data_IF_053235187305
#
_entry.id   IF_053235187305
#
_cell.length_a   1.000
_cell.length_b   1.000
_cell.length_c   1.000
_cell.angle_alpha   90.00
_cell.angle_beta   90.00
_cell.angle_gamma   90.00
#
_symmetry.space_group_name_H-M   'P 1'
#
loop_
_entity.id
_entity.type
_entity.pdbx_description
1 polymer ?
#
# COMPACT_ATOMS: atom_id res chain seq x y z
N UNK A 1 -15.87 1.92 1.97
CA UNK A 1 -14.98 1.43 2.31
C UNK A 1 -15.13 0.34 3.41
N UNK A 2 -13.92 -0.67 3.16
CA UNK A 2 -14.35 -1.69 4.34
C UNK A 2 -13.43 -0.77 5.48
N UNK A 3 -13.52 -1.18 6.92
CA UNK A 3 -12.93 -0.45 8.29
C UNK A 3 -11.33 -0.84 7.91
N UNK A 4 -11.15 -2.02 7.61
CA UNK A 4 -9.79 -2.29 7.57
C UNK A 4 -8.54 -1.71 6.30
N UNK A 5 -9.38 -0.90 5.36
CA UNK A 5 -8.60 -0.23 4.16
C UNK A 5 -8.83 1.28 4.80
N UNK A 6 -9.14 1.90 5.48
CA UNK A 6 -8.98 2.83 6.09
C UNK A 6 -8.06 3.14 7.04
N UNK A 7 -8.04 2.18 7.94
CA UNK A 7 -6.91 1.83 9.05
C UNK A 7 -5.73 1.65 8.72
N UNK A 8 -5.86 0.77 7.34
CA UNK A 8 -4.04 0.68 6.57
C UNK A 8 -3.87 1.75 5.99
N UNK A 9 -4.74 3.20 5.45
CA UNK A 9 -3.92 4.23 5.00
C UNK A 9 -3.98 5.12 6.05
N UNK A 10 -4.55 5.44 7.13
CA UNK A 10 -4.33 5.78 8.28
C UNK A 10 -2.87 5.56 9.04
N UNK A 11 -2.45 4.43 9.39
CA UNK A 11 -1.29 3.75 9.63
C UNK A 11 0.21 3.96 8.76
N UNK A 12 -0.49 3.60 7.23
CA UNK A 12 0.53 4.52 6.01
C UNK A 12 1.35 5.91 6.01
N UNK A 13 0.19 7.04 6.90
CA UNK A 13 0.57 8.50 6.77
C UNK A 13 1.16 8.67 8.70
N UNK A 14 0.28 8.26 9.44
CA UNK A 14 0.73 8.50 11.07
C UNK A 14 2.10 7.88 11.38
N UNK A 15 2.80 6.80 11.06
CA UNK A 15 3.70 6.18 11.07
C UNK A 15 4.72 6.93 10.83
N UNK A 16 4.80 7.35 9.79
CA UNK A 16 6.02 8.46 8.84
C UNK A 16 5.79 9.78 9.77
N UNK A 17 4.54 9.80 9.95
CA UNK A 17 4.16 11.39 10.34
C UNK A 17 4.78 12.04 12.02
N UNK A 18 4.77 10.79 12.32
CA UNK A 18 5.34 10.71 14.13
C UNK A 18 6.75 10.66 13.76
N UNK A 19 7.18 9.99 13.16
CA UNK A 19 8.66 10.02 13.16
C UNK A 19 9.40 11.32 12.06
N UNK A 20 8.45 12.62 11.52
CA UNK A 20 8.81 13.44 11.08
C UNK A 20 8.10 14.33 12.19
N UNK A 21 7.94 14.26 13.02
CA UNK A 21 7.06 14.87 14.34
C UNK A 21 8.60 15.33 15.13
N UNK A 22 9.52 13.76 15.85
CA UNK A 22 10.21 13.08 16.27
C UNK A 22 11.53 14.47 15.83
N UNK A 23 11.63 14.12 14.58
CA UNK A 23 13.23 14.84 13.88
C UNK A 23 12.84 16.58 14.23
N UNK A 24 11.61 17.05 14.00
CA UNK A 24 10.85 18.40 14.03
C UNK A 24 11.09 19.13 15.82
N UNK A 25 10.77 17.57 16.71
CA UNK A 25 11.02 17.82 18.06
C UNK A 25 12.73 17.76 18.49
N UNK A 26 13.11 17.18 18.07
CA UNK A 26 14.81 17.35 18.36
C UNK A 26 15.06 18.60 18.23
N UNK A 27 15.16 18.87 16.71
CA UNK A 27 15.54 20.26 16.78
C UNK A 27 15.28 21.66 17.35
N UNK A 28 13.88 21.54 17.67
CA UNK A 28 13.21 22.29 18.50
C UNK A 28 13.80 22.29 19.90
N UNK A 29 13.93 21.07 20.49
CA UNK A 29 14.88 21.01 21.37
C UNK A 29 16.34 21.58 21.91
N UNK A 30 16.56 21.04 20.74
CA UNK A 30 18.46 21.39 20.49
C UNK A 30 18.50 22.52 20.61
N UNK A 31 17.76 23.62 19.80
CA UNK A 31 17.52 24.80 19.66
C UNK A 31 16.87 26.04 20.69
N UNK A 32 16.20 25.19 21.85
CA UNK A 32 16.02 26.23 22.84
C UNK A 32 15.10 26.39 22.84
N UNK A 33 14.28 26.14 21.49
CA UNK A 33 12.89 26.92 21.15
C UNK A 33 11.33 26.08 22.26
N UNK A 34 11.73 24.62 22.14
CA UNK A 34 11.12 23.55 23.04
C UNK A 34 11.50 22.71 24.07
N UNK A 35 11.40 23.31 25.56
CA UNK A 35 11.82 22.50 26.77
C UNK A 35 10.43 21.63 26.80
N UNK A 36 11.15 19.92 26.85
CA UNK A 36 9.95 19.33 27.11
C UNK A 36 10.04 19.40 29.14
N UNK A 37 9.15 19.49 29.54
CA UNK A 37 9.11 18.75 30.60
C UNK A 37 7.88 17.53 30.53
N UNK A 38 8.56 16.67 30.88
CA UNK A 38 8.37 14.91 31.34
C UNK A 38 7.24 15.09 32.49
N UNK A 39 7.23 16.16 33.69
CA UNK A 39 6.44 15.75 34.32
C UNK A 39 4.76 16.19 34.02
N UNK A 40 4.81 17.49 33.48
CA UNK A 40 3.54 17.77 32.79
C UNK A 40 3.05 16.47 31.56
N UNK A 41 3.58 16.14 30.71
CA UNK A 41 3.58 14.96 29.91
C UNK A 41 2.46 13.67 30.47
N UNK A 42 3.54 13.49 31.83
CA UNK A 42 2.59 12.49 32.40
C UNK A 42 0.89 12.66 32.73
N UNK A 43 0.69 13.91 33.33
CA UNK A 43 -0.60 13.90 33.98
C UNK A 43 -1.24 14.00 32.65
N UNK A 44 -1.50 14.14 31.30
CA UNK A 44 -2.03 14.68 29.77
C UNK A 44 -1.94 13.16 28.83
N UNK A 45 -1.20 11.83 29.29
CA UNK A 45 -0.82 10.87 28.54
C UNK A 45 -1.92 10.61 27.04
N UNK A 46 -3.45 10.84 27.80
CA UNK A 46 -4.47 10.39 26.69
C UNK A 46 -4.51 11.19 25.66
N UNK A 47 -4.81 12.62 26.09
CA UNK A 47 -4.50 13.91 24.94
C UNK A 47 -3.73 14.25 24.46
N UNK A 48 -2.14 13.87 24.81
CA UNK A 48 -1.17 14.61 24.21
C UNK A 48 -0.82 13.30 23.30
N UNK A 49 -1.15 11.79 23.21
CA UNK A 49 -0.78 11.01 22.53
C UNK A 49 -1.96 11.03 21.34
N UNK A 50 -3.33 11.35 21.73
CA UNK A 50 -4.09 11.86 20.30
C UNK A 50 -3.53 13.12 19.76
N UNK A 51 -3.00 14.07 20.05
CA UNK A 51 -2.48 15.20 19.66
C UNK A 51 -1.05 14.70 18.88
N UNK A 52 -0.33 14.25 19.50
CA UNK A 52 0.65 13.89 18.73
C UNK A 52 0.43 12.70 17.18
N UNK A 53 -0.62 11.89 17.43
CA UNK A 53 -1.32 10.56 16.56
C UNK A 53 -2.12 11.62 15.23
N UNK A 54 -2.79 12.51 15.48
CA UNK A 54 -3.14 13.43 15.09
C UNK A 54 -2.34 14.64 14.19
N UNK A 55 -1.49 14.88 14.86
CA UNK A 55 -0.31 16.07 14.25
C UNK A 55 0.35 14.99 13.34
N UNK A 56 0.74 13.84 13.54
CA UNK A 56 1.84 12.61 13.02
C UNK A 56 1.14 12.80 11.26
N UNK A 57 -0.11 12.25 11.41
CA UNK A 57 -1.49 11.61 10.22
C UNK A 57 -1.32 13.10 9.52
N UNK A 58 -1.35 14.07 9.67
CA UNK A 58 -1.38 15.71 9.09
C UNK A 58 0.20 15.51 8.31
N UNK A 59 1.09 15.74 8.99
CA UNK A 59 2.22 15.67 8.47
C UNK A 59 2.90 14.94 7.43
N UNK A 60 2.33 13.37 7.96
CA UNK A 60 2.45 12.59 6.77
C UNK A 60 1.83 12.93 5.74
N UNK A 61 0.45 13.43 5.87
CA UNK A 61 0.30 13.75 4.48
C UNK A 61 0.47 14.77 3.82
N UNK A 62 0.87 15.89 4.32
CA UNK A 62 1.81 16.63 3.96
C UNK A 62 3.20 17.03 2.90
N UNK A 63 4.00 15.73 3.88
CA UNK A 63 5.03 15.13 3.16
C UNK A 63 5.28 14.51 2.33
N UNK A 64 3.79 13.42 2.40
CA UNK A 64 3.95 12.65 1.23
C UNK A 64 3.97 13.13 -0.24
N UNK A 65 3.53 13.78 -0.22
CA UNK A 65 4.33 14.88 -1.79
C UNK A 65 5.38 14.90 -2.14
N UNK A 66 6.40 15.41 -1.19
CA UNK A 66 7.74 15.63 -1.01
C UNK A 66 8.34 13.69 -1.45
N UNK A 67 7.78 13.33 -0.73
CA UNK A 67 8.16 11.81 -0.61
C UNK A 67 8.26 11.24 -1.87
N UNK A 68 7.03 11.39 -2.71
CA UNK A 68 6.52 11.38 -3.74
C UNK A 68 7.35 11.84 -5.35
N UNK A 69 8.04 13.14 -4.67
CA UNK A 69 9.17 13.61 -5.23
C UNK A 69 10.56 12.84 -5.14
N UNK A 70 10.66 12.38 -4.18
CA UNK A 70 12.27 11.84 -3.57
C UNK A 70 12.48 10.52 -4.40
N UNK A 71 10.84 9.48 -4.34
CA UNK A 71 10.70 8.43 -4.98
C UNK A 71 10.80 8.64 -6.60
N UNK A 72 10.90 9.56 -7.24
CA UNK A 72 11.23 10.23 -8.72
C UNK A 72 12.53 10.31 -8.91
N UNK A 73 13.38 10.35 -7.99
CA UNK A 73 14.98 10.22 -8.24
C UNK A 73 15.57 9.24 -8.78
N UNK A 74 14.50 8.12 -8.04
CA UNK A 74 14.53 6.36 -7.86
C UNK A 74 14.05 6.02 -9.38
N UNK A 75 13.79 7.05 -10.67
CA UNK A 75 12.72 6.69 -11.55
C UNK A 75 12.73 5.84 -12.60
N UNK A 76 13.79 5.18 -12.51
CA UNK A 76 14.06 4.31 -13.90
C UNK A 76 13.46 2.90 -13.57
N UNK A 77 13.03 2.50 -12.52
CA UNK A 77 12.20 1.07 -12.14
C UNK A 77 10.70 1.19 -11.31
N UNK A 78 10.48 2.45 -11.50
CA UNK A 78 9.36 2.46 -10.89
C UNK A 78 8.41 3.24 -11.89
N UNK A 79 8.58 3.82 -13.08
CA UNK A 79 7.15 4.32 -13.95
C UNK A 79 6.95 3.01 -14.62
N UNK A 80 7.24 2.53 -15.04
CA UNK A 80 6.78 1.07 -15.89
C UNK A 80 6.34 -0.28 -14.92
N UNK A 81 6.15 0.36 -13.59
CA UNK A 81 6.03 -1.19 -12.83
C UNK A 81 4.67 -1.26 -13.07
N UNK A 82 4.08 -1.05 -13.21
CA UNK A 82 2.54 -1.35 -14.00
C UNK A 82 2.76 -2.35 -15.03
N UNK A 83 3.38 -1.84 -16.00
CA UNK A 83 4.23 -2.14 -17.56
C UNK A 83 4.84 -3.43 -17.11
N UNK A 84 5.71 -3.76 -16.39
CA UNK A 84 6.63 -4.75 -16.00
C UNK A 84 5.96 -6.14 -15.39
N UNK A 85 5.10 -5.58 -14.17
CA UNK A 85 3.84 -6.00 -13.62
C UNK A 85 2.84 -6.64 -14.64
N UNK A 86 1.97 -6.17 -15.33
CA UNK A 86 1.24 -6.38 -16.34
C UNK A 86 2.09 -7.58 -17.15
N UNK A 87 3.37 -7.83 -17.97
CA UNK A 87 4.17 -8.40 -18.64
C UNK A 87 4.47 -9.32 -17.97
N UNK A 88 5.10 -9.80 -16.55
CA UNK A 88 5.20 -10.70 -15.76
C UNK A 88 3.91 -11.74 -15.16
N UNK A 89 2.73 -10.95 -15.66
CA UNK A 89 1.43 -11.56 -15.11
C UNK A 89 1.20 -12.02 -16.59
N UNK A 90 1.56 -11.81 -17.71
CA UNK A 90 1.01 -12.43 -19.12
C UNK A 90 2.11 -13.81 -19.33
N UNK A 91 3.30 -13.45 -19.08
CA UNK A 91 3.98 -14.90 -19.01
C UNK A 91 3.97 -15.61 -18.02
N UNK A 92 3.56 -15.34 -16.98
CA UNK A 92 3.11 -16.11 -15.48
C UNK A 92 1.58 -17.11 -16.79
N UNK A 93 0.87 -16.50 -16.83
CA UNK A 93 -0.44 -17.32 -17.16
C UNK A 93 -0.46 -16.96 -18.98
N UNK A 94 0.22 -17.47 -19.64
CA UNK A 94 -0.02 -17.20 -21.16
C UNK A 94 -1.08 -18.23 -21.73
N UNK A 95 -2.40 -18.89 -20.69
CA UNK A 95 -3.41 -19.41 -21.25
C UNK A 95 -4.63 -18.40 -21.24
N UNK A 96 -4.41 -17.09 -20.39
CA UNK A 96 -5.49 -16.44 -20.21
C UNK A 96 -5.51 -14.86 -21.38
N UNK A 97 -6.84 -15.44 -22.02
CA UNK A 97 -6.99 -14.18 -22.93
C UNK A 97 -7.04 -12.73 -22.48
N UNK A 98 -6.51 -11.97 -22.38
CA UNK A 98 -6.79 -10.62 -21.64
C UNK A 98 -7.50 -9.54 -22.71
N UNK A 99 -8.36 -9.20 -22.51
CA UNK A 99 -9.29 -8.24 -23.16
C UNK A 99 -9.09 -6.53 -22.17
N UNK A 100 -8.00 -6.38 -22.11
CA UNK A 100 -7.73 -5.38 -21.01
C UNK A 100 -6.06 -4.52 -20.99
N UNK A 101 -5.52 -3.47 -20.91
CA UNK A 101 -4.29 -3.61 -21.01
C UNK A 101 -3.70 -3.19 -19.70
N UNK A 102 -2.26 -2.72 -19.35
CA UNK A 102 -1.80 -2.12 -18.39
C UNK A 102 -2.25 -1.67 -16.91
N UNK A 103 -2.83 -0.49 -18.50
CA UNK A 103 -3.20 1.03 -17.69
C UNK A 103 -4.81 1.03 -17.28
N UNK A 104 -5.13 0.00 -17.31
CA UNK A 104 -6.71 -0.31 -16.52
C UNK A 104 -6.69 -0.79 -15.18
N UNK A 105 -5.77 -1.19 -14.75
CA UNK A 105 -5.50 -1.34 -13.48
C UNK A 105 -6.36 -0.73 -12.14
N UNK A 106 -6.52 -0.07 -12.54
CA UNK A 106 -7.60 1.46 -11.97
C UNK A 106 -9.23 0.78 -11.78
N UNK A 107 -9.33 0.34 -12.96
CA UNK A 107 -10.87 0.04 -13.24
C UNK A 107 -11.06 -1.85 -12.68
N UNK A 108 -9.98 -2.11 -12.82
CA UNK A 108 -9.90 -3.42 -12.50
C UNK A 108 -9.85 -3.76 -11.22
N UNK A 109 -8.83 -3.33 -10.28
CA UNK A 109 -9.07 -2.87 -9.01
C UNK A 109 -10.49 -2.33 -8.30
N UNK A 110 -11.28 -1.75 -9.07
CA UNK A 110 -12.36 -1.19 -8.48
C UNK A 110 -13.45 -2.42 -9.12
N UNK A 111 -13.10 -3.42 -10.11
CA UNK A 111 -13.86 -4.53 -10.58
C UNK A 111 -13.98 -5.83 -8.84
N UNK A 112 -12.77 -5.78 -8.83
CA UNK A 112 -12.36 -6.47 -7.59
C UNK A 112 -13.21 -6.34 -6.25
N UNK A 113 -13.08 -4.67 -5.79
CA UNK A 113 -13.60 -4.14 -5.00
C UNK A 113 -15.15 -4.50 -4.52
N UNK A 114 -15.60 -4.55 -5.92
CA UNK A 114 -17.42 -4.77 -6.06
C UNK A 114 -17.98 -6.59 -5.81
N UNK A 115 -16.77 -7.21 -5.93
CA UNK A 115 -17.13 -8.40 -6.08
C UNK A 115 -16.60 -9.18 -4.09
N UNK A 116 -15.50 -9.10 -3.91
CA UNK A 116 -14.90 -9.35 -3.08
C UNK A 116 -14.26 -8.07 -2.54
N UNK A 117 -14.75 -7.60 -1.08
CA UNK A 117 -13.50 -6.37 0.00
C UNK A 117 -12.96 -7.06 0.70
N UNK A 118 -12.56 -8.22 0.76
CA UNK A 118 -11.60 -9.33 1.59
C UNK A 118 -9.89 -9.16 0.77
N UNK A 119 -10.01 -9.52 -0.75
CA UNK A 119 -9.42 -9.55 -1.67
C UNK A 119 -9.03 -8.23 -1.93
N UNK A 120 -9.65 -7.44 -2.27
CA UNK A 120 -9.44 -5.90 -2.73
C UNK A 120 -8.64 -5.60 -1.38
N UNK A 121 -8.65 -5.64 -0.16
CA UNK A 121 -8.02 -5.55 1.14
C UNK A 121 -6.68 -5.71 1.18
N UNK A 122 -6.27 -7.43 1.23
CA UNK A 122 -5.23 -7.57 0.61
C UNK A 122 -4.05 -7.17 -0.34
N UNK A 123 -4.89 -6.47 -1.20
CA UNK A 123 -4.25 -6.47 -2.55
C UNK A 123 -3.94 -4.45 -2.08
N UNK A 124 -4.99 -4.13 -1.46
CA UNK A 124 -4.76 -2.89 -1.23
C UNK A 124 -3.06 -3.05 -0.03
N UNK A 125 -3.05 -3.62 0.73
CA UNK A 125 -2.23 -3.71 1.82
C UNK A 125 -0.71 -3.30 1.18
N UNK A 126 -0.58 -4.55 0.11
CA UNK A 126 0.72 -4.21 -1.10
C UNK A 126 1.05 -2.37 -1.22
N UNK A 127 -0.19 -1.70 -1.37
CA UNK A 127 -0.06 -0.20 -1.68
C UNK A 127 0.57 0.68 -0.58
N UNK A 128 -0.34 0.26 0.11
CA UNK A 128 0.08 0.84 1.54
C UNK A 128 1.38 0.87 2.12
N UNK A 129 1.79 -0.40 2.54
CA UNK A 129 2.90 -0.92 2.91
C UNK A 129 3.97 0.36 2.05
N UNK A 130 3.51 0.32 0.45
CA UNK A 130 4.34 1.29 -0.26
C UNK A 130 4.83 2.22 -0.04
N UNK A 131 3.50 3.38 0.18
CA UNK A 131 3.28 4.49 0.60
C UNK A 131 4.34 4.64 2.06
N UNK A 132 4.05 3.97 2.81
CA UNK A 132 4.67 3.81 4.30
C UNK A 132 6.08 3.79 4.11
N UNK A 133 6.87 2.48 3.53
CA UNK A 133 7.96 2.54 2.94
C UNK A 133 8.74 3.69 2.14
N UNK A 134 8.04 4.59 1.18
CA UNK A 134 8.52 5.45 0.88
C UNK A 134 8.90 6.66 1.79
N UNK A 135 7.94 7.13 2.74
CA UNK A 135 7.93 8.06 3.52
C UNK A 135 8.89 7.91 4.81
N UNK A 136 8.95 6.44 5.21
CA UNK A 136 9.54 6.07 6.24
C UNK A 136 11.53 6.35 5.34
N UNK A 137 11.56 6.01 4.18
CA UNK A 137 12.48 6.07 3.52
C UNK A 137 12.81 8.04 3.63
N UNK A 138 12.02 8.50 3.26
CA UNK A 138 12.32 10.20 3.31
C UNK A 138 12.57 10.42 4.78
N UNK A 139 12.15 10.21 5.93
CA UNK A 139 12.12 10.38 7.17
C UNK A 139 13.70 9.91 7.40
N UNK A 140 14.22 8.85 7.20
CA UNK A 140 15.48 8.90 7.60
C UNK A 140 16.61 9.31 6.61
N UNK A 141 16.39 10.10 5.55
CA UNK A 141 16.86 11.16 4.57
C UNK A 141 17.05 12.05 5.39
N UNK A 142 16.13 12.54 6.30
CA UNK A 142 15.99 14.10 7.20
C UNK A 142 17.02 13.74 8.02
N UNK A 143 17.09 12.06 8.89
CA UNK A 143 17.43 12.02 9.73
C UNK A 143 19.11 11.77 9.85
N UNK A 144 19.70 11.55 8.65
CA UNK A 144 20.92 11.58 8.20
C UNK A 144 21.41 13.12 8.10
N UNK A 145 20.58 13.91 7.21
CA UNK A 145 20.84 15.07 7.14
C UNK A 145 21.16 16.14 8.42
N UNK A 146 19.92 15.67 9.49
CA UNK A 146 19.75 15.89 11.13
C UNK A 146 21.06 15.96 11.43
N UNK A 147 21.38 14.48 11.87
CA UNK A 147 23.07 13.70 12.33
C UNK A 147 24.28 14.50 11.58
N UNK A 148 24.44 14.58 10.30
CA UNK A 148 25.16 15.37 9.44
C UNK A 148 25.33 17.06 10.13
N UNK A 149 24.38 17.63 9.98
CA UNK A 149 24.30 19.22 10.90
C UNK A 149 24.52 19.13 12.74
N UNK A 150 23.61 18.25 13.03
CA UNK A 150 24.42 18.23 14.76
C UNK A 150 25.90 18.03 15.08
N UNK A 151 26.47 16.92 14.04
CA UNK A 151 28.03 16.76 14.09
C UNK A 151 28.90 18.27 14.00
N UNK A 152 28.86 18.82 12.96
CA UNK A 152 29.00 20.39 13.25
C UNK A 152 28.51 21.46 13.72
N UNK A 153 27.39 21.79 14.33
CA UNK A 153 26.64 22.49 15.26
C UNK A 153 26.97 22.23 16.55
N UNK A 154 26.72 21.21 17.07
CA UNK A 154 26.73 21.00 18.55
C UNK A 154 27.67 20.16 19.33
N UNK A 155 27.91 18.87 18.52
CA UNK A 155 28.85 17.92 19.26
C UNK A 155 29.55 17.04 18.32
N UNK A 156 30.87 17.02 17.86
CA UNK A 156 31.88 16.64 16.86
C UNK A 156 32.01 15.42 17.61
N UNK A 157 31.38 14.30 17.55
CA UNK A 157 31.77 13.32 17.26
C UNK A 157 31.29 11.97 16.47
N UNK A 158 32.43 11.45 16.73
CA UNK A 158 32.29 10.40 15.38
C UNK A 158 31.23 9.81 15.00
N UNK A 159 30.43 9.49 16.22
CA UNK A 159 29.66 7.90 16.83
C UNK A 159 28.41 8.45 15.54
N UNK A 160 28.24 10.08 16.09
CA UNK A 160 26.87 10.48 15.33
C UNK A 160 27.25 10.94 13.81
N UNK A 161 27.89 10.62 13.04
CA UNK A 161 28.50 10.97 11.63
C UNK A 161 28.18 8.96 10.94
N UNK A 162 28.79 8.09 12.09
CA UNK A 162 28.15 6.46 12.00
C UNK A 162 26.64 6.27 12.00
N UNK A 163 26.22 7.29 13.10
CA UNK A 163 25.11 6.70 13.21
C UNK A 163 24.18 7.60 11.55
N UNK A 164 24.26 8.64 11.40
CA UNK A 164 24.25 9.37 9.65
C UNK A 164 23.71 8.25 8.75
N UNK A 165 25.01 7.42 8.70
CA UNK A 165 25.85 6.72 7.63
C UNK A 165 24.63 5.24 7.79
N UNK A 166 24.06 5.02 9.22
CA UNK A 166 23.38 3.89 9.09
C UNK A 166 21.69 4.01 8.51
N UNK A 167 21.16 5.67 9.16
CA UNK A 167 20.08 6.28 8.67
C UNK A 167 20.25 6.13 7.43
N UNK A 168 21.43 6.40 6.01
CA UNK A 168 21.32 6.56 4.99
C UNK A 168 21.16 5.60 4.17
N UNK A 169 21.92 4.14 5.08
CA UNK A 169 21.95 2.69 4.23
C UNK A 169 20.20 2.71 4.47
N UNK A 170 19.66 2.71 5.75
CA UNK A 170 18.00 2.33 5.61
C UNK A 170 17.62 2.91 5.06
N UNK A 171 17.78 4.36 4.53
CA UNK A 171 16.59 5.24 3.61
C UNK A 171 16.73 4.40 2.08
N UNK A 172 17.82 4.10 1.61
CA UNK A 172 18.20 3.15 0.29
C UNK A 172 16.99 2.12 0.59
N UNK A 173 17.34 1.10 1.14
CA UNK A 173 16.92 -0.42 1.88
C UNK A 173 15.30 -0.06 1.70
N UNK A 174 14.71 0.75 1.94
CA UNK A 174 13.55 1.43 2.37
C UNK A 174 12.77 1.64 1.12
N UNK A 175 13.56 2.48 0.55
CA UNK A 175 13.20 2.96 -1.28
C UNK A 175 13.11 1.59 -1.85
N UNK A 176 14.31 0.95 -2.10
CA UNK A 176 14.21 -0.34 -2.66
C UNK A 176 12.98 -1.66 -2.75
N UNK A 177 12.82 -1.31 -1.70
CA UNK A 177 11.73 -2.56 -0.98
C UNK A 177 9.78 -1.82 -1.00
N UNK A 178 10.00 -0.28 -1.44
CA UNK A 178 9.09 0.06 -1.62
C UNK A 178 8.40 -0.15 -2.90
N UNK A 179 9.62 -0.03 -3.68
CA UNK A 179 9.32 0.15 -5.32
C UNK A 179 9.00 -1.80 -5.24
N UNK A 180 9.56 -2.95 -4.76
CA UNK A 180 9.23 -4.43 -5.31
C UNK A 180 7.77 -4.23 -4.19
N UNK A 181 7.24 -3.55 -3.56
CA UNK A 181 5.83 -3.64 -2.65
C UNK A 181 4.83 -2.91 -3.79
N UNK A 182 5.03 -2.21 -4.81
CA UNK A 182 4.60 -1.61 -5.63
C UNK A 182 4.17 -2.22 -7.25
N UNK A 183 5.25 -3.03 -7.28
CA UNK A 183 5.04 -4.46 -8.21
C UNK A 183 4.61 -5.35 -7.99
N UNK A 184 4.77 -5.82 -6.51
CA UNK A 184 3.50 -6.92 -6.03
C UNK A 184 2.27 -6.50 -6.13
N UNK A 185 1.61 -4.94 -5.72
CA UNK A 185 0.23 -4.72 -5.89
C UNK A 185 -0.43 -4.61 -7.20
N UNK A 186 0.82 -4.29 -8.33
CA UNK A 186 -0.05 -4.49 -9.65
C UNK A 186 -0.54 -5.51 -9.50
N UNK A 187 0.68 -6.45 -9.72
CA UNK A 187 0.43 -8.53 -9.75
C UNK A 187 -0.76 -8.73 -9.24
N UNK A 188 -1.02 -8.10 -7.80
CA UNK A 188 -2.26 -8.97 -7.18
C UNK A 188 -3.77 -8.27 -7.75
N UNK A 189 -3.36 -7.37 -7.97
CA UNK A 189 -4.54 -6.42 -8.44
C UNK A 189 -5.31 -7.43 -9.88
N UNK A 190 -4.07 -8.00 -11.30
CA UNK A 190 -4.07 -8.55 -12.24
C UNK A 190 -4.63 -10.19 -11.41
N UNK A 191 -4.23 -10.36 -10.43
CA UNK A 191 -4.05 -11.66 -10.48
C UNK A 191 -5.37 -12.13 -10.14
N UNK A 192 -6.11 -11.26 -8.65
CA UNK A 192 -6.87 -11.20 -7.93
C UNK A 192 -8.45 -11.07 -9.08
N UNK A 193 -8.41 -10.01 -10.05
CA UNK A 193 -9.39 -10.03 -11.34
C UNK A 193 -9.23 -11.12 -11.84
N UNK A 194 -8.38 -11.58 -12.39
CA UNK A 194 -8.53 -13.07 -13.16
C UNK A 194 -8.87 -14.04 -12.12
N UNK A 195 -8.58 -14.14 -11.10
CA UNK A 195 -9.38 -15.69 -10.61
C UNK A 195 -10.75 -15.07 -10.11
N UNK A 196 -11.15 -13.76 -10.02
CA UNK A 196 -12.18 -13.84 -9.91
C UNK A 196 -13.37 -14.26 -11.05
N UNK A 197 -12.73 -13.50 -12.24
CA UNK A 197 -13.37 -13.94 -13.61
C UNK A 197 -13.57 -15.38 -13.99
N UNK A 198 -12.69 -16.11 -13.50
CA UNK A 198 -12.37 -17.51 -14.17
C UNK A 198 -13.52 -18.11 -13.01
N UNK A 199 -13.74 -17.98 -11.47
CA UNK A 199 -14.34 -18.49 -10.71
C UNK A 199 -15.98 -18.72 -11.42
N UNK A 200 -16.15 -17.14 -11.95
CA UNK A 200 -17.29 -16.34 -12.12
C UNK A 200 -17.68 -17.73 -13.43
N UNK A 201 -17.00 -17.24 -14.61
CA UNK A 201 -17.30 -18.50 -15.39
C UNK A 201 -17.37 -19.64 -15.35
N UNK A 202 -16.88 -20.73 -14.22
CA UNK A 202 -16.89 -21.95 -13.52
C UNK A 202 -18.15 -22.06 -13.28
N UNK A 203 -18.52 -21.20 -12.40
CA UNK A 203 -19.87 -21.33 -11.67
C UNK A 203 -20.65 -21.63 -12.40
N UNK A 204 -20.90 -20.21 -13.94
CA UNK A 204 -21.73 -20.36 -14.67
C UNK A 204 -21.81 -21.85 -15.76
N UNK A 205 -20.89 -22.16 -16.11
CA UNK A 205 -20.42 -23.36 -16.62
C UNK A 205 -21.38 -24.48 -16.22
N UNK A 206 -20.94 -24.59 -14.57
CA UNK A 206 -21.50 -25.34 -14.08
C UNK A 206 -23.32 -25.52 -13.17
N UNK A 207 -23.67 -24.34 -13.39
CA UNK A 207 -25.06 -24.56 -13.32
C UNK A 207 -25.81 -24.45 -14.63
N UNK A 208 -24.94 -24.13 -16.02
CA UNK A 208 -25.75 -24.03 -17.07
C UNK A 208 -25.58 -25.97 -17.49
N UNK A 209 -24.67 -26.44 -17.00
CA UNK A 209 -25.02 -27.92 -16.62
C UNK A 209 -25.88 -28.59 -16.18
N UNK A 210 -25.69 -28.12 -14.74
CA UNK A 210 -27.16 -28.47 -14.07
C UNK A 210 -28.33 -28.05 -14.29
N UNK A 211 -28.64 -27.05 -15.15
CA UNK A 211 -29.70 -27.10 -15.41
C UNK A 211 -30.35 -27.96 -16.98
N UNK A 212 -29.38 -27.67 -17.48
CA UNK A 212 -29.15 -29.14 -18.58
C UNK A 212 -29.97 -30.84 -18.68
N UNK A 213 -29.38 -30.87 -17.32
CA UNK A 213 -30.00 -32.26 -16.52
C UNK A 213 -31.78 -32.45 -16.50
N UNK A 214 -32.55 -31.31 -16.47
CA UNK A 214 -33.75 -31.52 -16.44
C UNK A 214 -33.88 -32.90 -17.53
N UNK A 215 -34.78 -33.98 -17.19
CA UNK A 215 -35.46 -35.10 -18.14
C UNK A 215 -36.43 -34.31 -18.92
N UNK A 216 -36.19 -34.86 -20.32
CA UNK A 216 -37.12 -34.30 -21.41
C UNK A 216 -38.11 -34.59 -20.87
N UNK A 217 -39.42 -33.73 -20.92
CA UNK A 217 -41.25 -33.68 -20.66
C UNK A 217 -41.31 -35.55 -21.75
N UNK A 218 -41.60 -36.17 -20.58
CA UNK A 218 -42.36 -37.38 -21.10
C UNK A 218 -43.62 -36.83 -21.75
N UNK A 219 -43.14 -37.41 -23.19
CA UNK A 219 -44.53 -37.27 -24.39
C UNK A 219 -45.50 -38.03 -24.34
N UNK A 220 -46.31 -36.94 -23.81
CA UNK A 220 -48.25 -37.46 -23.14
C UNK A 220 -48.14 -38.38 -24.55
N UNK A 221 -47.89 -39.68 -24.54
CA UNK A 221 -48.40 -40.66 -25.49
C UNK A 221 -50.46 -40.63 -25.66
N UNK A 222 -50.73 -39.35 -26.77
CA UNK A 222 -51.97 -39.79 -26.67
C UNK A 222 -52.47 -40.83 -26.95
N UNK A 223 -53.29 -41.46 -26.13
CA UNK A 223 -54.02 -42.93 -26.83
C UNK A 223 -54.92 -42.75 -27.56
N UNK A 224 -54.93 -43.03 -28.80
CA UNK A 224 -55.97 -43.15 -29.72
C UNK A 224 -56.79 -44.26 -29.03
N UNK A 225 -58.16 -43.50 -28.83
CA UNK A 225 -58.71 -44.26 -28.53
C UNK A 225 -60.05 -44.78 -29.72
N UNK A 226 -60.55 -45.25 -30.14
CA UNK A 226 -61.60 -46.05 -30.68
C UNK A 226 -62.72 -45.68 -30.01
N UNK A 227 -63.34 -45.07 -30.75
CA UNK A 227 -64.81 -45.44 -31.26
C UNK A 227 -66.11 -44.50 -31.89
#
# INVERSE_FOLDING_TARGET
MSIRVGLYDFFAYTLPGIFYLGIIGFWLNVTGLLVVDLTTLKDFWGAVTFVIVAAGYIIGLLIDSLAYRWMRLFYNRNRDATKTAFDEYTKRHPWVKLNYEAKDWGILLRAVKSVSLEAAADVEQHNVVFIMLRNISLAFVFSTISTVVYYFVVLSNIWILALGIVFFVLAIVAMRRSGIRRHWFYMAVFEAFTAHFLLDEKAVNAKLTEKSTVPAPKSVRKASGEK
#
